data_IF_732961451337
#
_entry.id   IF_732961451337
#
_cell.length_a   1.000
_cell.length_b   1.000
_cell.length_c   1.000
_cell.angle_alpha   90.00
_cell.angle_beta   90.00
_cell.angle_gamma   90.00
#
_symmetry.space_group_name_H-M   'P 1'
#
loop_
_entity.id
_entity.type
_entity.pdbx_description
1 polymer ?
#
# COMPACT_ATOMS: atom_id res chain seq x y z
N UNK A 1 -10.68 -2.90 3.98
CA UNK A 1 -9.94 -1.87 3.71
C UNK A 1 -10.85 -0.36 4.66
N UNK A 2 -10.44 0.50 4.82
CA UNK A 2 -11.23 1.90 5.40
C UNK A 2 -10.70 2.69 4.66
N UNK A 3 -10.82 3.94 4.06
CA UNK A 3 -10.28 5.08 3.73
C UNK A 3 -10.68 6.34 4.38
N UNK A 4 -10.08 7.23 4.61
CA UNK A 4 -10.24 8.78 5.22
C UNK A 4 -9.45 9.37 4.18
N UNK A 5 -10.14 10.33 3.79
CA UNK A 5 -9.84 11.67 2.86
C UNK A 5 -9.89 12.88 3.81
N UNK A 6 -8.65 13.33 3.76
CA UNK A 6 -8.53 14.80 4.51
C UNK A 6 -7.76 15.86 3.82
N UNK A 7 -8.89 16.53 3.40
CA UNK A 7 -8.96 17.35 2.12
C UNK A 7 -7.96 18.61 2.52
N UNK A 8 -7.76 19.01 3.89
CA UNK A 8 -6.95 20.20 4.21
C UNK A 8 -5.45 20.01 4.07
N UNK A 9 -5.13 18.24 4.37
CA UNK A 9 -3.95 18.16 4.64
C UNK A 9 -3.38 17.43 2.83
N UNK A 10 -4.49 16.99 2.34
CA UNK A 10 -4.47 16.61 0.68
C UNK A 10 -3.84 15.54 0.79
N UNK A 11 -4.43 14.31 1.98
CA UNK A 11 -4.16 13.09 2.11
C UNK A 11 -4.96 11.86 2.17
N UNK A 12 -4.69 11.03 2.02
CA UNK A 12 -5.83 9.57 1.66
C UNK A 12 -5.03 8.52 2.87
N UNK A 13 -6.33 8.57 4.11
CA UNK A 13 -5.03 7.17 4.40
C UNK A 13 -6.21 6.12 4.22
N UNK A 14 -5.35 4.97 3.91
CA UNK A 14 -5.87 3.71 3.52
C UNK A 14 -5.41 2.63 4.83
N UNK A 15 -6.19 2.71 5.50
CA UNK A 15 -6.20 1.69 6.75
C UNK A 15 -6.73 0.44 6.41
N UNK A 16 -5.60 -0.47 6.65
CA UNK A 16 -6.13 -2.16 6.28
C UNK A 16 -5.92 -2.91 7.46
N UNK A 17 -6.74 -3.47 7.23
CA UNK A 17 -6.06 -4.70 8.74
C UNK A 17 -6.34 -6.48 7.98
N UNK A 18 -5.97 -7.66 9.08
CA UNK A 18 -6.14 -8.69 8.46
C UNK A 18 -4.33 -9.07 7.64
N UNK A 19 -4.47 -10.40 6.82
CA UNK A 19 -3.12 -10.25 7.02
C UNK A 19 -2.81 -9.96 5.81
N UNK A 20 -1.84 -9.16 4.86
CA UNK A 20 -1.23 -8.77 3.58
C UNK A 20 -0.12 -9.84 3.17
N UNK A 21 -0.23 -10.53 1.92
CA UNK A 21 0.90 -11.41 1.05
C UNK A 21 0.87 -11.12 -0.05
N UNK A 22 2.08 -10.81 -0.65
CA UNK A 22 2.58 -10.76 -1.85
C UNK A 22 0.91 -11.42 -3.06
N UNK A 23 0.45 -12.19 -2.58
CA UNK A 23 -0.87 -13.16 -3.34
C UNK A 23 -2.27 -11.83 -3.36
N UNK A 24 -1.93 -11.08 -2.35
CA UNK A 24 -2.66 -10.20 -1.90
C UNK A 24 -2.72 -8.91 -1.68
N UNK A 25 -1.79 -8.52 -1.98
CA UNK A 25 -1.40 -7.21 -1.96
C UNK A 25 -1.98 -6.05 -3.46
N UNK A 26 -2.11 -7.10 -4.03
CA UNK A 26 -3.10 -6.16 -6.06
C UNK A 26 -3.81 -5.40 -5.52
N UNK A 27 -4.83 -6.04 -4.28
CA UNK A 27 -5.74 -5.41 -3.98
C UNK A 27 -5.66 -4.34 -3.23
N UNK A 28 -4.73 -3.77 -2.71
CA UNK A 28 -4.34 -2.69 -1.96
C UNK A 28 -3.86 -1.89 -2.99
N UNK A 29 -3.42 -2.07 -4.23
CA UNK A 29 -2.52 -1.28 -4.92
C UNK A 29 -3.91 -0.52 -6.32
N UNK A 30 -4.69 -1.61 -6.46
CA UNK A 30 -6.11 -0.98 -7.20
C UNK A 30 -6.58 0.15 -6.13
N UNK A 31 -6.61 -0.05 -5.24
CA UNK A 31 -6.91 1.17 -3.91
C UNK A 31 -6.74 2.10 -4.33
N UNK A 32 -5.19 2.36 -4.13
CA UNK A 32 -4.19 3.23 -4.24
C UNK A 32 -4.62 4.19 -5.59
N UNK A 33 -4.04 3.42 -6.87
CA UNK A 33 -4.50 3.87 -7.58
C UNK A 33 -5.58 4.57 -8.14
N UNK A 34 -7.01 4.01 -7.55
CA UNK A 34 -8.55 4.97 -7.44
C UNK A 34 -8.19 5.80 -7.18
N UNK A 35 -7.24 5.73 -5.81
CA UNK A 35 -7.69 6.95 -4.83
C UNK A 35 -6.66 8.18 -5.82
N UNK A 36 -6.01 7.64 -6.23
CA UNK A 36 -4.73 9.08 -6.73
C UNK A 36 -5.21 9.50 -8.11
N UNK A 37 -6.30 8.32 -9.00
CA UNK A 37 -6.99 9.18 -10.34
C UNK A 37 -8.11 9.85 -9.56
N UNK A 38 -8.72 9.66 -8.76
CA UNK A 38 -9.71 10.96 -8.37
C UNK A 38 -8.85 11.55 -7.58
N UNK A 39 -8.31 12.24 -6.90
CA UNK A 39 -7.62 12.86 -6.38
C UNK A 39 -6.03 13.28 -6.64
N UNK A 40 -5.87 13.50 -7.59
CA UNK A 40 -4.43 13.88 -8.15
C UNK A 40 -3.76 14.59 -7.05
N UNK A 41 -2.38 14.48 -6.23
CA UNK A 41 -1.36 14.93 -5.47
C UNK A 41 -1.84 14.95 -4.87
N UNK A 42 -2.59 13.90 -3.73
CA UNK A 42 -3.04 13.28 -2.25
C UNK A 42 -1.72 12.52 -2.36
N UNK A 43 -1.16 12.89 -1.21
CA UNK A 43 -0.80 12.01 -0.38
C UNK A 43 -1.38 10.58 0.07
N UNK A 44 -0.95 9.39 -0.21
CA UNK A 44 -1.35 7.78 -0.16
C UNK A 44 -0.68 7.28 1.31
N UNK A 45 -1.59 7.22 2.38
CA UNK A 45 -0.89 6.76 3.55
C UNK A 45 -1.83 5.72 3.39
N UNK A 46 -0.88 4.57 3.68
CA UNK A 46 -1.02 3.00 4.14
C UNK A 46 -0.69 2.65 5.08
N UNK A 47 -2.21 2.73 6.30
CA UNK A 47 -1.92 2.35 7.16
C UNK A 47 -1.86 0.88 7.46
N UNK A 48 -0.78 0.22 8.24
CA UNK A 48 -0.58 -1.23 8.20
C UNK A 48 -0.49 -1.18 10.07
N UNK A 49 -0.87 -0.58 10.57
CA UNK A 49 -0.75 -0.44 12.08
C UNK A 49 -1.38 -1.61 12.75
N UNK A 50 -2.69 -2.12 12.10
CA UNK A 50 -3.56 -3.17 12.20
C UNK A 50 -3.71 -4.36 11.96
N UNK A 51 -2.40 -4.45 10.85
CA UNK A 51 -2.04 -5.69 9.87
C UNK A 51 -0.69 -6.67 9.90
N UNK A 52 -1.18 -7.57 9.55
CA UNK A 52 -0.32 -8.53 9.85
C UNK A 52 0.44 -8.93 8.41
N UNK A 53 1.64 -8.64 8.32
CA UNK A 53 2.22 -8.30 6.30
C UNK A 53 3.75 -9.27 6.55
N UNK A 54 3.72 -9.80 5.27
CA UNK A 54 4.86 -10.65 5.68
C UNK A 54 6.00 -10.02 4.61
N UNK A 55 7.24 -10.46 5.24
CA UNK A 55 8.36 -9.43 4.86
C UNK A 55 8.37 -9.39 3.81
N UNK A 56 8.07 -10.22 2.70
CA UNK A 56 8.51 -10.19 0.76
C UNK A 56 7.12 -8.59 0.77
N UNK A 57 6.23 -8.70 1.43
CA UNK A 57 5.22 -7.88 0.75
C UNK A 57 5.34 -6.62 1.63
N UNK A 58 6.31 -6.45 2.42
CA UNK A 58 6.83 -5.03 3.10
C UNK A 58 7.36 -4.66 2.31
N UNK A 59 8.79 -5.57 1.79
CA UNK A 59 9.73 -5.15 0.98
C UNK A 59 9.10 -4.35 -0.08
N UNK A 60 8.10 -5.30 -1.11
CA UNK A 60 7.49 -4.44 -1.94
C UNK A 60 6.94 -3.24 -1.75
N UNK A 61 6.19 -3.14 -0.94
CA UNK A 61 5.38 -1.46 -0.22
C UNK A 61 6.28 -0.58 -0.54
N UNK A 62 7.55 -1.13 0.37
CA UNK A 62 8.86 0.17 0.39
C UNK A 62 9.12 0.63 -0.96
N UNK A 63 9.61 -0.68 -1.41
CA UNK A 63 9.87 -0.51 -3.14
C UNK A 63 9.44 0.82 -3.78
N UNK A 64 7.63 1.03 -4.05
CA UNK A 64 6.92 1.58 -4.56
C UNK A 64 6.75 2.71 -3.42
N UNK A 65 6.85 2.99 -2.44
CA UNK A 65 7.06 4.30 -1.82
C UNK A 65 8.44 5.16 -2.00
N UNK A 66 9.32 4.34 -2.35
CA UNK A 66 10.67 4.99 -2.61
C UNK A 66 11.01 5.30 -4.04
N UNK A 67 9.72 4.47 -4.90
CA UNK A 67 9.83 5.07 -6.28
C UNK A 67 8.76 5.91 -6.66
N UNK A 68 7.81 6.10 -5.28
CA UNK A 68 6.72 7.00 -5.28
C UNK A 68 5.93 6.45 -6.90
N UNK A 69 5.76 5.46 -7.07
CA UNK A 69 5.14 4.70 -8.24
C UNK A 69 3.94 3.76 -7.64
N UNK A 70 3.09 3.33 -8.24
CA UNK A 70 2.25 2.39 -8.23
C UNK A 70 2.01 1.16 -9.75
N UNK A 71 2.14 -0.47 -9.89
CA UNK A 71 2.06 -1.02 -10.63
C UNK A 71 0.71 -1.53 -10.56
N UNK A 72 0.20 -1.21 -11.96
CA UNK A 72 -1.13 -1.49 -12.37
C UNK A 72 -0.94 -2.99 -12.33
N UNK A 73 0.04 -3.74 -12.20
CA UNK A 73 -0.10 -5.38 -12.31
C UNK A 73 -1.12 -5.89 -13.60
N UNK A 74 -0.87 -5.74 -14.67
CA UNK A 74 -1.85 -6.17 -15.64
C UNK A 74 -0.91 -5.51 -16.61
N UNK A 75 -0.58 -4.70 -16.89
CA UNK A 75 0.06 -4.55 -18.49
C UNK A 75 1.70 -4.35 -18.12
N UNK A 76 2.22 -3.97 -16.69
CA UNK A 76 3.65 -3.36 -16.70
C UNK A 76 3.42 -1.97 -16.32
N UNK A 77 2.33 -1.27 -16.90
CA UNK A 77 2.29 0.08 -16.48
C UNK A 77 2.04 0.45 -15.18
N UNK A 78 3.22 1.64 -14.83
CA UNK A 78 3.68 2.41 -13.40
C UNK A 78 1.92 3.85 -13.74
N UNK A 79 1.74 4.37 -12.43
CA UNK A 79 1.35 4.68 -11.83
C UNK A 79 2.21 5.79 -10.97
N UNK A 80 2.16 7.09 -11.18
CA UNK A 80 2.89 8.35 -10.39
C UNK A 80 2.32 8.22 -9.11
N UNK A 81 2.48 7.96 -7.73
CA UNK A 81 1.63 7.91 -6.18
C UNK A 81 2.79 8.17 -4.99
N UNK A 82 2.31 9.29 -4.63
CA UNK A 82 2.81 9.64 -3.66
C UNK A 82 2.72 9.01 -2.36
N UNK A 83 3.19 8.05 -1.85
CA UNK A 83 2.96 6.87 -0.55
C UNK A 83 3.47 6.87 0.53
N UNK A 84 3.48 7.20 1.64
CA UNK A 84 3.46 7.00 2.45
C UNK A 84 3.29 5.71 3.46
N UNK A 85 4.42 4.55 3.55
CA UNK A 85 3.84 3.44 4.75
C UNK A 85 3.85 3.51 6.34
N UNK A 86 3.17 3.62 6.98
CA UNK A 86 2.85 2.94 8.64
C UNK A 86 2.79 1.79 8.77
N UNK A 87 4.52 1.39 9.67
CA UNK A 87 4.81 -0.19 9.53
C UNK A 87 3.55 -1.10 10.46
N UNK A 88 3.51 -1.88 9.97
CA UNK A 88 2.60 -2.81 10.76
C UNK A 88 3.82 -3.37 12.60
N UNK A 89 2.91 -3.60 13.65
CA UNK A 89 3.38 -3.87 14.65
C UNK A 89 4.23 -5.52 13.99
N UNK A 90 3.56 -6.24 13.65
CA UNK A 90 3.98 -7.36 13.14
C UNK A 90 4.49 -7.64 11.80
N UNK A 91 5.52 -8.24 11.67
CA UNK A 91 6.07 -8.40 10.13
C UNK A 91 6.38 -10.22 10.03
N UNK A 92 5.60 -10.86 9.21
CA UNK A 92 5.50 -12.21 9.46
C UNK A 92 6.71 -12.68 8.11
N UNK A 93 7.38 -13.76 8.98
CA UNK A 93 8.36 -14.23 8.25
C UNK A 93 7.69 -15.90 7.86
N UNK A 94 7.88 -16.32 6.81
CA UNK A 94 7.04 -17.45 6.43
C UNK A 94 8.60 -18.04 5.82
N UNK A 95 9.07 -19.11 6.96
CA UNK A 95 10.13 -19.58 6.61
C UNK A 95 9.53 -21.18 5.86
N UNK A 96 10.06 -20.91 4.60
CA UNK A 96 9.81 -22.11 3.68
C UNK A 96 10.41 -23.04 4.31
N UNK A 97 10.44 -24.15 4.61
CA UNK A 97 11.15 -24.91 5.09
C UNK A 97 10.97 -26.06 5.24
N UNK A 98 11.16 -25.54 5.16
CA UNK A 98 10.91 -26.29 5.95
C UNK A 98 10.91 -27.14 5.40
#
# INVERSE_FOLDING_TARGET
MLIRIDAIEESARVNVRGVVTPANIRALYVVCRRVTAKLPGYEIVVDLAHARVTYEAMEELHDHARQSVMSSGIDGSVTPCRLRIVDPATVLRIKENA
#
